data_IF_521217009768
#
_entry.id   IF_521217009768
#
_cell.length_a   1.000
_cell.length_b   1.000
_cell.length_c   1.000
_cell.angle_alpha   90.00
_cell.angle_beta   90.00
_cell.angle_gamma   90.00
#
_symmetry.space_group_name_H-M   'P 1'
#
loop_
_entity.id
_entity.type
_entity.pdbx_description
1 polymer ?
#
# COMPACT_ATOMS: atom_id res chain seq x y z
N UNK A 1 25.47 -16.64 -33.55
CA UNK A 1 23.81 -15.98 -32.44
C UNK A 1 24.22 -15.38 -31.94
N UNK A 2 23.74 -14.17 -31.81
CA UNK A 2 23.88 -12.88 -30.42
C UNK A 2 22.72 -12.93 -29.93
N UNK A 3 22.33 -13.58 -28.81
CA UNK A 3 21.88 -13.38 -27.20
C UNK A 3 22.13 -12.13 -27.06
N UNK A 4 20.71 -10.89 -27.47
CA UNK A 4 20.90 -9.48 -26.90
C UNK A 4 20.02 -9.53 -25.90
N UNK A 5 20.95 -9.02 -24.33
CA UNK A 5 20.25 -8.77 -22.96
C UNK A 5 18.20 -8.47 -22.99
N UNK A 6 18.17 -9.10 -22.58
CA UNK A 6 16.57 -8.66 -22.44
C UNK A 6 16.24 -7.03 -21.71
N UNK A 7 15.73 -6.52 -22.26
CA UNK A 7 15.32 -5.78 -21.88
C UNK A 7 14.71 -5.81 -20.10
N UNK A 8 15.19 -5.21 -19.73
CA UNK A 8 14.68 -4.90 -17.69
C UNK A 8 13.58 -4.00 -17.98
N UNK A 9 12.25 -4.49 -17.97
CA UNK A 9 11.16 -3.98 -18.34
C UNK A 9 11.23 -3.92 -16.60
N UNK A 10 11.09 -2.68 -16.33
CA UNK A 10 10.83 -2.07 -15.14
C UNK A 10 9.41 -1.80 -14.63
N UNK A 11 9.18 -3.23 -14.15
CA UNK A 11 7.64 -3.11 -13.80
C UNK A 11 7.54 -2.04 -12.66
N UNK A 12 6.84 -0.92 -13.36
CA UNK A 12 6.41 0.34 -12.26
C UNK A 12 4.85 -0.40 -12.03
N UNK A 13 4.92 -0.33 -10.32
CA UNK A 13 3.86 -0.55 -9.56
C UNK A 13 2.93 0.52 -9.80
N UNK A 14 1.84 0.32 -11.14
CA UNK A 14 0.87 1.44 -11.37
C UNK A 14 -0.12 0.76 -10.26
N UNK A 15 -0.32 2.06 -9.36
CA UNK A 15 -1.69 2.08 -8.28
C UNK A 15 -2.81 3.01 -9.11
N UNK A 16 -3.89 1.96 -9.60
CA UNK A 16 -5.03 2.13 -10.55
C UNK A 16 -5.75 2.56 -9.56
N UNK A 17 -6.04 4.10 -9.46
CA UNK A 17 -7.69 4.29 -8.89
C UNK A 17 -8.85 4.04 -9.09
N UNK A 18 -9.53 3.15 -8.75
CA UNK A 18 -10.45 2.69 -9.25
C UNK A 18 -11.91 3.22 -8.16
N UNK A 19 -12.91 4.01 -8.50
CA UNK A 19 -13.60 4.84 -8.18
C UNK A 19 -14.80 3.98 -8.36
N UNK A 20 -15.64 2.98 -6.93
CA UNK A 20 -16.74 2.25 -7.41
C UNK A 20 -18.19 3.27 -7.00
N UNK A 21 -19.26 2.63 -8.29
CA UNK A 21 -20.29 3.51 -7.82
C UNK A 21 -21.30 3.22 -6.94
N UNK A 22 -21.70 4.25 -6.20
CA UNK A 22 -22.77 4.25 -5.10
C UNK A 22 -23.76 3.91 -5.26
N UNK A 23 -24.53 3.20 -4.24
CA UNK A 23 -25.79 3.81 -4.25
C UNK A 23 -26.24 5.29 -3.99
N UNK A 24 -25.70 5.98 -4.21
CA UNK A 24 -26.77 6.84 -3.29
C UNK A 24 -25.76 8.99 -3.45
N UNK A 25 -24.86 8.71 -4.16
CA UNK A 25 -24.49 10.20 -4.66
C UNK A 25 -22.76 9.57 -5.96
N UNK A 26 -22.93 11.38 -6.46
CA UNK A 26 -21.43 10.87 -7.24
C UNK A 26 -19.88 10.75 -6.77
N UNK A 27 -19.55 10.77 -5.17
CA UNK A 27 -19.00 10.02 -3.96
C UNK A 27 -19.07 9.37 -3.33
N UNK A 28 -18.60 8.46 -2.45
CA UNK A 28 -18.90 7.49 -1.56
C UNK A 28 -18.14 8.20 -0.39
N UNK A 29 -18.71 8.89 0.68
CA UNK A 29 -17.54 9.32 1.47
C UNK A 29 -16.70 8.30 1.97
N UNK A 30 -17.07 7.19 2.07
CA UNK A 30 -15.88 6.25 2.36
C UNK A 30 -14.76 6.34 1.04
N UNK A 31 -15.31 5.92 -0.22
CA UNK A 31 -14.41 6.33 -1.34
C UNK A 31 -13.57 7.96 -1.24
N UNK A 32 -13.86 8.71 -0.75
CA UNK A 32 -13.35 10.45 -0.66
C UNK A 32 -12.52 10.01 0.78
N UNK A 33 -12.96 9.05 2.03
CA UNK A 33 -11.81 8.76 3.17
C UNK A 33 -10.77 7.71 2.68
N UNK A 34 -11.18 6.96 2.42
CA UNK A 34 -9.90 6.08 1.83
C UNK A 34 -8.66 7.05 0.88
N UNK A 35 -9.22 7.61 -0.09
CA UNK A 35 -8.62 8.50 -1.26
C UNK A 35 -7.32 9.34 -0.13
N UNK A 36 -7.63 10.12 1.25
CA UNK A 36 -6.90 10.91 1.99
C UNK A 36 -6.10 9.77 2.66
N UNK A 37 -6.82 9.06 3.57
CA UNK A 37 -6.34 8.51 4.18
C UNK A 37 -4.87 7.49 3.74
N UNK A 38 -4.92 7.11 2.49
CA UNK A 38 -4.24 6.44 1.30
C UNK A 38 -2.99 7.69 0.67
N UNK A 39 -3.49 8.87 0.68
CA UNK A 39 -2.45 9.81 -0.01
C UNK A 39 -1.59 10.19 1.34
N UNK A 40 -1.85 10.22 2.96
CA UNK A 40 -1.65 11.03 3.72
C UNK A 40 -0.42 9.47 4.25
N UNK A 41 -0.62 8.18 3.71
CA UNK A 41 0.47 6.85 3.97
C UNK A 41 1.42 7.17 2.84
N UNK A 42 1.02 7.58 1.50
CA UNK A 42 1.89 7.56 0.40
C UNK A 42 3.14 8.96 0.92
N UNK A 43 2.58 10.04 1.41
CA UNK A 43 3.26 10.98 1.78
C UNK A 43 4.24 10.98 2.81
N UNK A 44 3.78 10.08 3.89
CA UNK A 44 4.16 9.64 4.79
C UNK A 44 5.38 8.84 4.93
N UNK A 45 5.13 7.33 4.19
CA UNK A 45 6.85 6.97 3.50
C UNK A 45 7.41 7.02 2.89
N UNK A 46 7.19 8.63 1.95
CA UNK A 46 8.14 9.29 1.12
C UNK A 46 8.92 10.09 1.54
N UNK A 47 8.88 10.29 2.66
CA UNK A 47 9.55 11.21 3.59
C UNK A 47 10.71 10.65 5.36
N UNK A 48 10.03 9.59 5.24
CA UNK A 48 10.84 8.75 6.63
C UNK A 48 11.14 8.07 6.05
N UNK A 49 12.85 7.55 6.29
CA UNK A 49 13.51 6.29 6.39
C UNK A 49 13.95 4.91 6.91
N UNK A 50 12.74 5.56 8.08
CA UNK A 50 12.71 4.55 9.48
C UNK A 50 11.53 4.08 9.16
N UNK A 51 10.90 2.83 9.48
CA UNK A 51 9.50 2.36 9.83
C UNK A 51 8.59 3.62 10.64
N UNK A 52 7.59 4.31 10.26
CA UNK A 52 7.07 4.87 11.12
C UNK A 52 5.97 4.37 11.98
N UNK A 53 5.68 3.05 11.88
CA UNK A 53 4.31 1.78 12.11
C UNK A 53 5.14 0.79 12.66
N UNK A 54 6.07 1.11 13.76
CA UNK A 54 6.45 -0.32 14.17
C UNK A 54 5.82 -0.84 15.24
N UNK A 55 5.01 0.49 16.03
CA UNK A 55 3.74 0.04 17.15
C UNK A 55 2.81 -0.09 16.62
N UNK A 56 2.69 -0.46 15.08
CA UNK A 56 1.47 -0.60 14.55
C UNK A 56 0.58 0.61 14.18
N UNK A 57 -0.47 0.64 13.44
CA UNK A 57 -1.00 2.09 12.71
C UNK A 57 -2.68 1.13 12.69
N UNK A 58 -3.80 1.44 13.30
CA UNK A 58 -5.00 1.14 12.47
C UNK A 58 -5.19 1.82 11.41
N UNK A 59 -5.93 0.72 10.50
CA UNK A 59 -6.62 2.07 9.06
C UNK A 59 -7.89 0.57 9.34
N UNK A 60 -8.33 1.07 7.78
CA UNK A 60 -9.44 0.54 7.48
C UNK A 60 -9.64 -1.26 6.85
N UNK A 61 -10.24 -1.73 7.33
CA UNK A 61 -9.94 -3.07 6.91
C UNK A 61 -10.09 -3.52 5.06
N UNK A 62 -10.90 -2.26 4.62
CA UNK A 62 -10.98 -2.11 3.30
C UNK A 62 -9.70 -1.96 2.68
N UNK A 63 -8.90 -1.04 2.99
CA UNK A 63 -7.85 -0.04 2.60
C UNK A 63 -6.41 -0.85 2.93
N UNK A 64 -6.35 -1.89 3.22
CA UNK A 64 -5.61 -2.88 3.69
C UNK A 64 -4.87 -3.59 2.94
N UNK A 65 -5.66 -3.77 0.91
CA UNK A 65 -4.92 -3.94 -0.33
C UNK A 65 -4.03 -3.01 -0.87
N UNK A 66 -4.97 -1.50 -0.70
CA UNK A 66 -4.18 -0.51 -1.06
C UNK A 66 -2.71 -0.15 -0.30
N UNK A 67 -2.41 -0.38 0.77
CA UNK A 67 -1.61 -0.38 2.00
C UNK A 67 -0.31 -0.88 1.57
N UNK A 68 -0.96 -2.17 1.03
CA UNK A 68 0.53 -2.86 1.36
C UNK A 68 0.97 -2.28 -0.40
N UNK A 69 0.15 -2.31 -1.27
CA UNK A 69 0.80 -1.61 -2.88
C UNK A 69 1.68 -0.13 -2.33
N UNK A 70 0.91 0.56 -1.58
CA UNK A 70 1.61 1.80 -1.27
C UNK A 70 3.04 1.58 -0.59
N UNK A 71 2.50 0.77 0.48
CA UNK A 71 4.33 0.59 1.97
C UNK A 71 5.43 -0.09 -0.02
N UNK A 72 4.87 -1.50 -0.68
CA UNK A 72 5.26 -1.71 -1.74
C UNK A 72 6.35 -1.22 -2.29
N UNK A 73 5.47 0.35 -2.85
CA UNK A 73 6.51 0.76 -3.50
C UNK A 73 7.54 2.21 -3.21
N UNK A 74 7.65 1.73 -1.90
CA UNK A 74 8.73 2.49 -0.91
C UNK A 74 9.36 1.38 -0.09
N UNK A 75 9.79 0.00 -0.56
CA UNK A 75 10.74 -0.50 -0.14
C UNK A 75 10.07 -1.38 1.26
N UNK A 76 8.79 -0.55 1.55
CA UNK A 76 8.11 -1.98 2.73
C UNK A 76 7.18 -2.83 2.20
N UNK A 77 6.92 -3.70 3.26
CA UNK A 77 5.84 -5.08 3.52
C UNK A 77 4.42 -4.58 4.32
N UNK A 78 3.51 -4.80 4.03
CA UNK A 78 2.59 -3.98 5.25
C UNK A 78 2.61 -5.61 5.75
N UNK A 79 1.73 -5.73 7.08
CA UNK A 79 1.69 -6.84 7.66
C UNK A 79 0.47 -6.48 8.71
N UNK A 80 -0.52 -7.22 8.52
CA UNK A 80 -2.02 -7.19 9.13
C UNK A 80 -2.15 -7.64 10.13
N UNK A 81 -2.63 -7.27 11.28
CA UNK A 81 -3.50 -8.20 12.67
C UNK A 81 -4.21 -8.74 11.99
N UNK A 82 -4.57 -10.06 12.24
CA UNK A 82 -6.26 -11.22 12.45
C UNK A 82 -6.92 -10.63 13.29
N UNK A 83 -6.69 -9.19 14.23
CA UNK A 83 -7.92 -9.30 15.21
C UNK A 83 -8.93 -8.58 14.66
N UNK A 84 -10.22 -9.49 15.23
CA UNK A 84 -11.36 -8.66 14.56
C UNK A 84 -11.91 -7.42 15.43
N UNK A 85 -11.70 -6.27 14.75
CA UNK A 85 -12.38 -5.27 15.09
C UNK A 85 -13.02 -4.82 13.78
N UNK A 86 -14.50 -4.97 13.65
CA UNK A 86 -15.13 -4.73 12.83
C UNK A 86 -14.83 -3.34 12.24
N UNK A 87 -14.66 -3.50 11.00
CA UNK A 87 -13.73 -3.02 9.47
C UNK A 87 -12.65 -2.25 9.90
N UNK A 88 -11.53 -2.71 11.00
CA UNK A 88 -10.12 -2.30 11.19
C UNK A 88 -9.73 -2.81 11.22
N UNK A 89 -8.29 -2.99 10.61
CA UNK A 89 -6.97 -3.73 11.03
C UNK A 89 -6.14 -2.70 11.69
N UNK A 90 -5.14 -3.34 12.52
CA UNK A 90 -3.78 -2.69 12.53
C UNK A 90 -2.54 -3.39 11.55
N UNK A 91 -1.78 -2.12 10.93
CA UNK A 91 -1.07 -2.40 9.94
C UNK A 91 0.46 -1.93 10.54
N UNK A 92 1.21 -3.30 10.15
CA UNK A 92 2.76 -2.67 10.82
C UNK A 92 3.41 -2.64 9.71
N UNK A 93 4.70 -2.16 9.75
CA UNK A 93 5.48 -1.86 8.40
C UNK A 93 6.78 -2.65 8.46
N UNK A 94 7.12 -3.33 7.84
CA UNK A 94 8.91 -4.31 8.09
C UNK A 94 9.77 -4.25 6.39
N UNK A 95 10.25 -3.62 6.38
CA UNK A 95 11.57 -3.63 5.45
C UNK A 95 11.14 -4.82 4.95
N UNK A 96 11.40 -4.82 2.95
CA UNK A 96 11.38 -5.87 2.32
C UNK A 96 12.61 -6.34 2.21
N UNK A 97 13.11 -7.62 2.97
CA UNK A 97 14.42 -7.89 2.55
C UNK A 97 14.37 -8.36 0.81
N UNK A 98 15.60 -7.34 0.03
CA UNK A 98 15.94 -7.85 -1.17
C UNK A 98 16.25 -9.41 -0.71
N UNK A 99 16.07 -10.24 -1.37
CA UNK A 99 16.53 -11.90 -1.40
C UNK A 99 17.53 -11.67 -2.44
N UNK A 100 18.89 -11.75 -1.99
CA UNK A 100 20.13 -11.80 -3.26
C UNK A 100 19.80 -12.81 -3.88
N UNK A 101 19.60 -12.73 -5.56
CA UNK A 101 19.25 -13.87 -6.77
C UNK A 101 21.26 -14.10 -6.33
N UNK A 102 21.35 -15.04 -5.83
CA UNK A 102 22.91 -16.07 -5.65
C UNK A 102 22.81 -16.81 -6.89
#
# INVERSE_FOLDING_TARGET
>A
MSDKPEDESNYDLVMPFLPVQSKGGPHDDDAFTAGYEMGLLDATLGRFMISPYENGQPIRAENAQQADLIAMRHGWRAEFTDQEVPGWVCMTLRRSVEVPES
#
